data_IF_627654596271
#
_entry.id   IF_627654596271
#
_cell.length_a   1.000
_cell.length_b   1.000
_cell.length_c   1.000
_cell.angle_alpha   90.00
_cell.angle_beta   90.00
_cell.angle_gamma   90.00
#
_symmetry.space_group_name_H-M   'P 1'
#
loop_
_entity.id
_entity.type
_entity.pdbx_description
1 polymer ?
#
# COMPACT_ATOMS: atom_id res chain seq x y z
N UNK A 1 -8.18 7.45 -6.29
CA UNK A 1 -7.11 6.60 -6.45
C UNK A 1 -7.00 4.77 -5.46
N UNK A 2 -6.85 5.24 -4.48
CA UNK A 2 -7.59 3.58 -3.47
C UNK A 2 -8.00 2.49 -4.20
N UNK A 3 -9.54 3.32 -4.56
CA UNK A 3 -10.13 2.27 -5.17
C UNK A 3 -9.72 2.01 -6.47
N UNK A 4 -8.86 2.55 -7.73
CA UNK A 4 -8.12 1.48 -8.67
C UNK A 4 -7.57 0.35 -8.19
N UNK A 5 -6.80 0.99 -7.02
CA UNK A 5 -6.00 -0.72 -6.43
C UNK A 5 -6.84 -1.28 -5.97
N UNK A 6 -7.83 -1.02 -5.18
CA UNK A 6 -8.72 -2.06 -4.41
C UNK A 6 -9.05 -3.06 -5.76
N UNK A 7 -10.18 -2.38 -6.74
CA UNK A 7 -10.61 -2.84 -7.89
C UNK A 7 -9.35 -4.21 -8.43
N UNK A 8 -8.37 -3.52 -8.85
CA UNK A 8 -7.42 -4.53 -9.44
C UNK A 8 -7.05 -5.91 -8.51
N UNK A 9 -7.04 -5.31 -7.49
CA UNK A 9 -6.93 -6.92 -6.13
C UNK A 9 -8.52 -7.27 -6.27
N UNK A 10 -9.45 -7.08 -6.23
CA UNK A 10 -10.53 -7.81 -6.04
C UNK A 10 -11.04 -8.86 -7.59
N UNK A 11 -10.04 -7.67 -8.85
CA UNK A 11 -10.23 -8.47 -9.82
C UNK A 11 -9.14 -10.06 -10.02
N UNK A 12 -8.55 -9.79 -9.11
CA UNK A 12 -7.34 -11.43 -9.42
C UNK A 12 -7.14 -12.09 -8.17
N UNK A 13 -8.33 -11.81 -7.08
CA UNK A 13 -8.21 -12.62 -5.74
C UNK A 13 -7.14 -12.16 -4.73
N UNK A 14 -7.08 -11.35 -5.21
CA UNK A 14 -5.04 -10.80 -4.37
C UNK A 14 -5.59 -9.80 -3.69
N UNK A 15 -5.03 -10.41 -2.10
CA UNK A 15 -5.24 -9.20 -0.70
C UNK A 15 -4.09 -8.75 -0.50
N UNK A 16 -3.91 -7.92 0.18
CA UNK A 16 -1.97 -7.45 0.93
C UNK A 16 -2.35 -6.87 2.14
N UNK A 17 -1.41 -6.96 3.01
CA UNK A 17 -1.56 -6.83 4.14
C UNK A 17 -0.28 -5.19 4.61
N UNK A 18 0.31 -4.92 2.71
CA UNK A 18 0.58 -3.37 3.82
C UNK A 18 0.94 -2.68 2.27
N UNK A 19 -0.08 -1.09 3.08
CA UNK A 19 -0.17 0.14 2.29
C UNK A 19 0.92 1.17 2.23
N UNK A 20 1.14 1.37 1.35
CA UNK A 20 2.72 2.38 0.83
C UNK A 20 1.75 3.30 -0.05
N UNK A 21 1.82 4.59 0.78
CA UNK A 21 1.57 5.86 0.40
C UNK A 21 3.13 6.89 -0.49
N UNK A 22 3.47 7.27 -1.78
CA UNK A 22 4.14 7.71 -2.04
C UNK A 22 3.74 9.03 -2.53
N UNK A 23 4.79 10.02 -2.27
CA UNK A 23 4.84 11.26 -2.84
C UNK A 23 5.56 11.81 -3.52
N UNK A 24 5.71 12.46 -4.54
CA UNK A 24 6.71 13.23 -5.72
C UNK A 24 6.80 14.41 -5.67
N UNK A 25 7.80 15.17 -5.14
CA UNK A 25 7.32 16.42 -5.22
C UNK A 25 8.14 17.19 -6.83
N UNK A 26 8.00 18.65 -6.90
CA UNK A 26 7.89 19.06 -8.05
C UNK A 26 9.49 19.05 -8.50
N UNK A 27 10.41 19.36 -7.61
CA UNK A 27 11.86 19.16 -7.57
C UNK A 27 12.88 17.19 -8.06
N UNK A 28 11.73 16.76 -7.96
CA UNK A 28 11.54 14.90 -8.01
C UNK A 28 12.33 14.31 -7.08
N UNK A 29 11.90 14.69 -5.60
CA UNK A 29 12.36 14.19 -4.57
C UNK A 29 11.24 13.45 -4.42
N UNK A 30 11.37 12.41 -3.22
CA UNK A 30 10.09 11.93 -2.75
C UNK A 30 10.48 11.46 -1.39
N UNK A 31 8.30 11.27 -1.20
CA UNK A 31 8.87 10.95 0.44
C UNK A 31 8.00 9.68 0.68
N UNK A 32 8.11 8.78 1.57
CA UNK A 32 7.34 7.34 1.37
C UNK A 32 6.89 7.12 2.58
N UNK A 33 5.66 6.69 2.94
CA UNK A 33 5.21 6.13 4.12
C UNK A 33 4.64 4.90 4.18
N UNK A 34 4.47 4.24 4.97
CA UNK A 34 3.95 2.53 4.91
C UNK A 34 3.31 2.18 6.16
N UNK A 35 2.60 1.65 6.44
CA UNK A 35 1.96 0.55 7.13
C UNK A 35 1.43 -0.71 6.95
N UNK A 36 1.61 -1.47 8.16
CA UNK A 36 1.48 -2.71 7.84
C UNK A 36 0.34 -3.38 8.47
N UNK A 37 -0.94 -3.81 8.19
CA UNK A 37 -1.86 -4.34 9.05
C UNK A 37 -1.80 -6.08 9.55
N UNK A 38 -1.59 -6.48 10.04
CA UNK A 38 -1.50 -8.08 11.00
C UNK A 38 -2.80 -8.31 10.64
N UNK A 39 -4.10 -8.43 10.36
CA UNK A 39 -5.11 -8.72 9.88
C UNK A 39 -5.25 -8.76 8.05
N UNK A 40 -4.08 -8.49 7.62
CA UNK A 40 -4.50 -7.50 6.17
C UNK A 40 -5.54 -6.70 5.74
N UNK A 41 -5.19 -6.22 4.55
CA UNK A 41 -6.60 -5.19 4.20
C UNK A 41 -7.39 -5.75 3.14
N UNK A 42 -8.50 -5.70 3.98
CA UNK A 42 -10.09 -6.72 3.53
C UNK A 42 -11.20 -6.25 2.50
N UNK A 43 -10.92 -4.39 2.85
CA UNK A 43 -12.19 -3.64 2.29
C UNK A 43 -11.05 -2.70 1.24
N UNK A 44 -12.25 -1.72 0.85
CA UNK A 44 -11.98 -0.70 -0.04
C UNK A 44 -11.45 0.56 1.90
N UNK A 45 -12.32 0.73 2.04
CA UNK A 45 -12.50 1.75 3.00
C UNK A 45 -11.09 1.68 4.43
N UNK A 46 -10.91 0.40 4.60
CA UNK A 46 -9.50 0.26 5.44
C UNK A 46 -8.47 1.00 4.60
N UNK A 47 -8.54 0.64 2.99
CA UNK A 47 -7.20 0.85 2.11
C UNK A 47 -7.21 2.17 2.13
N UNK A 48 -8.50 3.03 2.18
CA UNK A 48 -8.50 4.28 1.81
C UNK A 48 -8.02 5.12 3.52
N UNK A 49 -9.05 4.79 4.25
CA UNK A 49 -8.57 5.02 6.12
C UNK A 49 -6.66 4.79 6.29
N UNK A 50 -5.94 3.77 5.77
CA UNK A 50 -4.91 3.74 5.56
C UNK A 50 -3.86 4.58 5.14
N UNK A 51 -3.77 4.84 3.86
CA UNK A 51 -3.77 5.78 2.61
C UNK A 51 -3.91 7.51 3.38
N UNK A 52 -5.25 7.65 4.01
CA UNK A 52 -5.22 9.12 4.68
C UNK A 52 -4.68 9.62 5.64
N UNK A 53 -4.16 7.94 6.88
CA UNK A 53 -3.28 7.94 7.89
C UNK A 53 -2.08 8.58 7.32
N UNK A 54 -1.40 7.71 6.17
CA UNK A 54 -0.17 8.25 5.96
C UNK A 54 0.00 8.97 5.61
N UNK A 55 -0.60 9.88 4.32
CA UNK A 55 -0.73 11.21 3.79
C UNK A 55 -0.59 12.18 4.54
N UNK A 56 -1.83 12.29 6.25
CA UNK A 56 -1.38 13.36 7.15
C UNK A 56 -0.14 12.69 7.96
N UNK A 57 0.40 11.95 8.08
CA UNK A 57 1.64 11.87 8.78
C UNK A 57 3.07 12.59 7.95
N UNK A 58 2.87 13.01 6.82
CA UNK A 58 3.46 13.90 5.93
C UNK A 58 3.25 15.71 5.77
N UNK A 59 1.94 15.99 6.48
CA UNK A 59 1.38 17.51 6.76
C UNK A 59 2.25 18.02 7.72
N UNK A 60 2.81 18.89 7.59
CA UNK A 60 2.48 20.15 6.22
C UNK A 60 3.30 19.90 5.02
N UNK A 61 2.97 19.82 3.80
CA UNK A 61 3.95 19.48 3.02
C UNK A 61 4.48 21.28 2.76
N UNK A 62 5.91 20.91 2.71
CA UNK A 62 6.82 21.35 2.48
C UNK A 62 7.22 22.25 1.51
N UNK A 63 6.67 21.21 0.07
CA UNK A 63 7.20 21.23 -1.26
C UNK A 63 5.95 21.53 -2.19
N UNK A 64 5.95 21.63 -3.34
CA UNK A 64 4.33 21.67 -5.04
C UNK A 64 4.70 19.59 -4.70
N UNK A 65 3.71 19.23 -4.78
CA UNK A 65 3.44 18.08 -5.04
C UNK A 65 3.12 17.83 -6.56
N UNK A 66 4.02 16.83 -7.56
CA UNK A 66 4.21 16.66 -8.59
C UNK A 66 3.21 15.41 -8.94
N UNK A 67 3.21 14.44 -8.06
CA UNK A 67 2.48 13.28 -8.25
C UNK A 67 2.15 12.42 -6.27
N UNK A 68 0.97 11.71 -6.69
CA UNK A 68 0.57 11.14 -5.13
C UNK A 68 0.40 9.22 -6.23
N UNK A 69 0.65 8.70 -4.97
CA UNK A 69 0.96 6.91 -5.45
C UNK A 69 0.54 6.27 -4.19
N UNK A 70 -0.81 5.58 -4.31
CA UNK A 70 -0.30 4.41 -3.38
C UNK A 70 -0.65 3.16 -3.79
N UNK A 71 0.36 2.24 -3.41
CA UNK A 71 0.28 0.67 -3.75
C UNK A 71 0.23 -0.22 -2.41
N UNK A 72 0.00 -1.42 -2.96
CA UNK A 72 -0.09 -2.67 -2.23
C UNK A 72 0.80 -3.27 -2.51
N UNK A 73 1.56 -4.01 -1.03
CA UNK A 73 2.53 -4.88 -0.96
C UNK A 73 2.58 -5.98 -0.25
N UNK A 74 3.12 -6.83 -0.03
CA UNK A 74 2.87 -8.22 0.54
C UNK A 74 1.47 -8.42 0.44
N UNK A 75 1.45 -9.13 -0.85
CA UNK A 75 0.24 -9.89 -1.45
C UNK A 75 -0.02 -11.28 -1.39
N UNK A 76 -1.19 -11.43 -0.82
CA UNK A 76 -1.57 -13.13 -0.76
C UNK A 76 -2.79 -13.31 -1.53
N UNK A 77 -2.56 -14.56 -2.21
CA UNK A 77 -3.57 -14.90 -2.79
C UNK A 77 -4.89 -16.42 -1.50
N UNK A 78 -6.20 -16.44 -1.68
CA UNK A 78 -6.60 -16.92 -0.54
C UNK A 78 -6.62 -17.98 -1.04
N UNK A 79 -5.81 -19.13 -1.86
CA UNK A 79 -5.61 -19.94 -1.81
C UNK A 79 -3.94 -20.26 -1.57
N UNK A 80 -2.70 -19.24 -1.37
CA UNK A 80 -1.50 -19.46 -1.14
C UNK A 80 -1.34 -19.91 0.26
N UNK A 81 -0.79 -21.48 0.00
CA UNK A 81 0.05 -22.11 1.04
C UNK A 81 1.54 -21.82 1.30
N UNK A 82 1.83 -20.71 2.26
CA UNK A 82 2.97 -20.28 2.43
C UNK A 82 4.37 -21.80 3.02
N UNK A 83 4.54 -22.48 1.47
CA UNK A 83 5.30 -23.41 1.56
C UNK A 83 7.03 -22.89 2.05
N UNK A 84 7.34 -22.53 3.43
CA UNK A 84 8.59 -22.37 3.85
C UNK A 84 9.31 -23.00 3.05
N UNK A 85 10.51 -23.07 2.42
CA UNK A 85 11.31 -23.28 1.04
C UNK A 85 12.46 -23.57 2.66
N UNK A 86 12.15 -25.05 2.90
CA UNK A 86 13.92 -25.70 3.45
C UNK A 86 14.84 -25.08 3.07
N UNK A 87 15.61 -24.08 3.70
CA UNK A 87 17.23 -24.11 2.61
C UNK A 87 17.83 -25.41 3.35
N UNK A 88 17.97 -26.75 2.82
CA UNK A 88 19.03 -27.90 3.05
C UNK A 88 20.18 -27.67 3.52
N UNK A 89 20.64 -27.26 4.68
CA UNK A 89 22.49 -27.50 4.57
C UNK A 89 23.05 -28.67 5.44
#
# INVERSE_FOLDING_TARGET
MAEKVWRYCEAHDITGKTVTVKIKYSDFTQATRSKTLVSGITSVEMLIDAAEILLASVFPFKRPIRLVGVTLSSLSNEGGQTSQLELGL
#
